data_IF_925574218355
#
_entry.id   IF_925574218355
#
_cell.length_a   1.000
_cell.length_b   1.000
_cell.length_c   1.000
_cell.angle_alpha   90.00
_cell.angle_beta   90.00
_cell.angle_gamma   90.00
#
_symmetry.space_group_name_H-M   'P 1'
#
loop_
_entity.id
_entity.type
_entity.pdbx_description
1 polymer ?
#
# COMPACT_ATOMS: atom_id res chain seq x y z
N UNK A 1 -50.16 -11.71 -4.69
CA UNK A 1 -49.02 -10.45 -4.72
C UNK A 1 -48.30 -11.02 -4.07
N UNK A 2 -48.34 -10.91 -2.44
CA UNK A 2 -47.39 -11.27 -1.71
C UNK A 2 -46.04 -11.57 -1.34
N UNK A 3 -46.99 -13.19 -2.05
CA UNK A 3 -45.83 -14.47 -2.22
C UNK A 3 -44.79 -13.99 -2.96
N UNK A 4 -45.37 -13.32 -4.30
CA UNK A 4 -43.91 -13.48 -5.40
C UNK A 4 -43.17 -11.95 -5.15
N UNK A 5 -43.38 -11.11 -3.91
CA UNK A 5 -42.62 -10.03 -3.67
C UNK A 5 -41.97 -10.67 -2.63
N UNK A 6 -42.24 -11.64 -2.02
CA UNK A 6 -41.14 -12.02 -0.64
C UNK A 6 -39.91 -12.83 -1.66
N UNK A 7 -40.46 -13.85 -2.38
CA UNK A 7 -39.88 -14.56 -3.04
C UNK A 7 -38.41 -13.35 -3.83
N UNK A 8 -38.89 -12.73 -4.52
CA UNK A 8 -38.17 -11.47 -5.29
C UNK A 8 -37.36 -10.46 -4.21
N UNK A 9 -37.58 -10.64 -3.08
CA UNK A 9 -36.77 -10.15 -1.43
C UNK A 9 -35.78 -10.99 -1.23
N UNK A 10 -36.28 -11.95 -1.11
CA UNK A 10 -35.01 -13.53 -0.94
C UNK A 10 -33.71 -13.19 -1.83
N UNK A 11 -34.28 -13.50 -3.17
CA UNK A 11 -33.64 -14.01 -4.15
C UNK A 11 -32.76 -12.08 -4.25
N UNK A 12 -32.65 -11.15 -4.25
CA UNK A 12 -31.98 -10.24 -4.38
C UNK A 12 -31.59 -9.92 -2.98
N UNK A 13 -31.61 -10.75 -1.80
CA UNK A 13 -30.88 -10.81 -0.57
C UNK A 13 -29.38 -11.87 -0.95
N UNK A 14 -30.20 -12.57 -1.42
CA UNK A 14 -28.71 -13.73 -1.74
C UNK A 14 -27.47 -13.45 -2.71
N UNK A 15 -28.23 -12.44 -3.70
CA UNK A 15 -27.31 -11.62 -4.51
C UNK A 15 -26.33 -10.55 -4.09
N UNK A 16 -26.54 -10.17 -2.59
CA UNK A 16 -26.01 -8.91 -2.05
C UNK A 16 -25.18 -9.63 -1.10
N UNK A 17 -25.08 -11.08 -0.83
CA UNK A 17 -24.37 -11.98 -0.19
C UNK A 17 -23.15 -12.24 -0.76
N UNK A 18 -22.88 -12.64 -1.82
CA UNK A 18 -21.63 -12.77 -2.69
C UNK A 18 -20.96 -11.62 -3.10
N UNK A 19 -21.16 -10.48 -2.50
CA UNK A 19 -20.07 -9.39 -2.51
C UNK A 19 -18.95 -9.57 -2.11
N UNK A 20 -17.96 -10.20 -2.81
CA UNK A 20 -16.55 -10.66 -2.02
C UNK A 20 -15.96 -9.17 -1.25
N UNK A 21 -15.84 -9.41 -0.01
CA UNK A 21 -15.12 -8.48 0.73
C UNK A 21 -13.82 -8.04 -0.29
N UNK A 22 -13.74 -7.03 -0.65
CA UNK A 22 -12.47 -6.07 -1.67
C UNK A 22 -11.89 -6.29 -0.43
N UNK A 23 -10.60 -7.38 -0.10
CA UNK A 23 -10.03 -7.01 0.96
C UNK A 23 -8.88 -6.00 0.03
N UNK A 24 -8.40 -4.50 0.96
CA UNK A 24 -7.77 -3.84 0.63
C UNK A 24 -6.06 -4.65 0.36
N UNK A 25 -5.76 -4.77 -0.80
CA UNK A 25 -4.65 -5.28 -1.29
C UNK A 25 -3.03 -4.48 -0.35
N UNK A 26 -2.48 -4.46 0.71
CA UNK A 26 -1.38 -4.28 1.38
C UNK A 26 -0.33 -4.25 -0.11
N UNK A 27 0.70 -2.77 -0.07
CA UNK A 27 1.53 -2.56 -0.57
C UNK A 27 2.80 -2.65 -0.05
N UNK A 28 3.97 -3.28 -0.05
CA UNK A 28 5.36 -3.34 0.47
C UNK A 28 6.01 -2.32 -0.07
N UNK A 29 6.45 -1.12 0.40
CA UNK A 29 7.23 -0.04 0.67
C UNK A 29 8.12 0.42 1.68
N UNK A 30 8.80 1.46 0.97
CA UNK A 30 9.60 2.50 2.22
C UNK A 30 8.64 3.90 2.41
N UNK A 31 7.72 3.67 3.72
CA UNK A 31 6.91 5.15 3.86
C UNK A 31 7.87 6.02 4.13
N UNK A 32 7.38 7.27 4.33
CA UNK A 32 8.40 8.63 4.27
C UNK A 32 7.41 9.30 5.45
N UNK A 33 8.48 10.04 6.38
CA UNK A 33 7.71 10.24 7.55
C UNK A 33 8.57 11.97 8.07
N UNK A 34 7.85 12.93 8.73
CA UNK A 34 8.59 14.29 9.12
C UNK A 34 8.69 13.99 11.04
N UNK A 35 9.46 14.17 11.43
CA UNK A 35 9.18 14.32 13.06
C UNK A 35 8.41 15.57 13.20
N UNK A 36 7.71 15.62 13.68
CA UNK A 36 7.17 16.80 14.69
C UNK A 36 6.91 17.09 15.98
N UNK A 37 8.27 17.41 16.71
CA UNK A 37 8.51 16.99 18.03
C UNK A 37 8.63 15.81 18.48
N UNK A 38 8.11 15.39 19.11
CA UNK A 38 7.80 13.37 19.31
C UNK A 38 7.29 12.71 18.83
N UNK A 39 6.54 13.04 17.50
CA UNK A 39 5.79 12.71 16.63
C UNK A 39 5.92 12.22 15.20
N UNK A 40 5.51 11.21 14.97
CA UNK A 40 5.93 11.08 13.49
C UNK A 40 4.50 11.53 12.55
N UNK A 41 4.70 12.45 11.53
CA UNK A 41 3.64 12.84 11.07
C UNK A 41 4.08 12.04 9.23
N UNK A 42 3.13 11.21 8.51
CA UNK A 42 3.56 10.79 7.34
C UNK A 42 3.61 12.46 6.70
N UNK A 43 4.61 11.91 5.33
CA UNK A 43 5.07 13.18 4.69
C UNK A 43 4.02 12.99 3.55
N UNK A 44 3.64 14.72 3.58
CA UNK A 44 3.31 14.65 2.41
C UNK A 44 3.94 14.96 0.89
N UNK A 45 5.12 15.32 1.10
CA UNK A 45 6.25 15.42 -0.06
C UNK A 45 6.47 14.26 -0.17
N UNK A 46 7.82 13.74 -1.38
CA UNK A 46 8.46 12.62 -1.26
C UNK A 46 10.13 13.17 -1.07
N UNK A 47 10.98 12.73 -0.37
CA UNK A 47 11.99 12.58 -0.32
C UNK A 47 13.29 13.59 -1.25
N UNK A 48 12.68 13.45 -2.29
CA UNK A 48 13.62 14.11 -3.27
C UNK A 48 12.44 15.88 -3.63
N UNK A 49 11.63 16.28 -2.92
CA UNK A 49 11.39 17.56 -2.96
C UNK A 49 11.64 18.11 -1.34
N UNK A 50 11.56 17.65 -0.75
CA UNK A 50 11.56 17.82 0.94
C UNK A 50 12.70 18.17 1.60
N UNK A 51 12.93 19.72 1.87
CA UNK A 51 13.93 20.41 2.14
C UNK A 51 14.21 20.67 3.22
N UNK A 52 14.39 19.54 4.55
CA UNK A 52 14.40 19.71 6.12
C UNK A 52 15.30 21.22 6.42
N UNK A 53 15.13 21.49 7.74
CA UNK A 53 16.16 22.42 8.47
C UNK A 53 17.30 21.67 9.04
N UNK A 54 18.44 22.82 9.14
CA UNK A 54 19.30 21.76 10.55
C UNK A 54 18.65 21.70 11.27
N UNK A 55 18.59 20.44 12.17
CA UNK A 55 18.02 20.01 13.53
C UNK A 55 16.68 19.07 13.18
N UNK A 56 16.66 19.04 11.67
CA UNK A 56 15.12 18.22 11.83
C UNK A 56 15.60 16.24 11.61
N UNK A 57 14.31 16.13 12.22
CA UNK A 57 14.68 14.63 11.91
C UNK A 57 13.59 13.76 10.83
N UNK A 58 14.09 13.21 10.18
CA UNK A 58 13.36 12.04 8.93
C UNK A 58 13.48 10.90 9.00
N UNK A 59 12.36 10.21 8.58
CA UNK A 59 11.94 8.82 9.15
C UNK A 59 11.93 8.12 7.76
N UNK A 60 12.27 6.72 7.35
CA UNK A 60 12.15 5.83 6.42
C UNK A 60 11.99 4.62 7.16
N UNK A 61 10.63 4.21 6.73
CA UNK A 61 10.18 2.99 7.33
C UNK A 61 9.56 1.90 6.26
N UNK A 62 10.31 0.65 6.25
CA UNK A 62 9.63 -0.55 5.18
C UNK A 62 8.59 -1.27 6.01
N UNK A 63 7.89 -1.51 5.17
CA UNK A 63 6.83 -2.58 6.02
C UNK A 63 5.61 -2.91 5.03
N UNK A 64 4.63 -3.41 5.01
CA UNK A 64 3.39 -3.76 4.35
C UNK A 64 2.05 -2.76 4.69
N UNK A 65 1.86 -1.93 4.22
CA UNK A 65 0.33 -0.90 4.09
C UNK A 65 -0.15 -0.91 3.05
N UNK A 66 -1.65 -0.41 3.57
CA UNK A 66 -3.04 -0.73 2.70
C UNK A 66 -2.60 0.77 2.10
N UNK A 67 -2.63 1.91 2.83
CA UNK A 67 -2.37 3.21 2.02
C UNK A 67 -1.65 4.06 3.47
N UNK A 68 -1.59 5.53 3.14
CA UNK A 68 -1.18 6.49 4.31
C UNK A 68 -1.71 6.36 5.70
N UNK A 69 -2.67 6.71 5.75
CA UNK A 69 -3.84 6.34 7.22
C UNK A 69 -3.05 5.12 8.00
N UNK A 70 -2.95 4.27 7.28
CA UNK A 70 -2.28 2.29 8.39
C UNK A 70 -0.98 2.19 8.31
N UNK A 71 -0.19 3.39 7.63
CA UNK A 71 1.19 3.07 7.15
C UNK A 71 2.09 3.01 8.68
N UNK A 72 2.94 2.05 8.96
CA UNK A 72 3.31 2.01 10.00
C UNK A 72 4.58 2.72 10.44
N UNK A 73 4.47 3.74 11.36
CA UNK A 73 5.45 4.35 11.70
C UNK A 73 7.12 4.07 11.46
N UNK A 74 8.09 5.23 11.65
CA UNK A 74 9.71 4.68 12.20
C UNK A 74 9.58 4.17 13.68
N UNK A 75 10.40 2.74 14.00
CA UNK A 75 10.11 2.83 15.83
C UNK A 75 11.38 3.57 16.17
N UNK A 76 11.57 3.61 17.43
CA UNK A 76 12.69 4.37 18.66
C UNK A 76 11.99 5.54 18.15
N UNK A 77 12.91 6.06 19.81
CA UNK A 77 12.90 7.71 20.08
C UNK A 77 13.78 8.23 19.63
N UNK A 78 14.49 7.56 18.82
CA UNK A 78 15.90 8.96 18.61
C UNK A 78 15.80 10.37 18.24
N UNK A 79 16.25 11.18 18.78
CA UNK A 79 16.18 12.53 18.13
C UNK A 79 17.63 13.07 17.61
N UNK A 80 17.35 14.56 17.06
CA UNK A 80 18.32 15.08 16.52
C UNK A 80 19.32 14.97 17.29
N UNK A 81 19.39 15.24 18.60
CA UNK A 81 20.75 15.46 19.53
C UNK A 81 21.68 14.00 19.98
N UNK A 82 21.19 13.34 20.08
CA UNK A 82 21.54 11.97 20.19
C UNK A 82 21.98 11.28 18.70
N UNK A 83 21.04 11.95 17.19
CA UNK A 83 21.26 11.23 16.10
C UNK A 83 22.66 11.75 15.32
N UNK A 84 22.62 13.07 15.92
CA UNK A 84 23.95 14.26 15.41
C UNK A 84 25.02 14.50 16.76
N UNK A 85 24.83 13.99 17.93
CA UNK A 85 25.94 14.11 18.94
C UNK A 85 27.59 14.34 18.43
N UNK A 86 27.72 13.42 17.35
CA UNK A 86 29.14 13.51 16.76
C UNK A 86 29.29 14.19 15.64
N UNK A 87 28.53 15.26 15.10
CA UNK A 87 28.52 16.19 13.83
C UNK A 87 28.18 17.35 14.44
N UNK A 88 29.71 18.29 14.32
CA UNK A 88 29.20 19.29 14.67
C UNK A 88 28.71 19.82 13.46
N UNK A 89 27.91 21.23 14.13
CA UNK A 89 27.82 22.27 13.05
C UNK A 89 28.81 22.86 12.09
N UNK A 90 28.72 23.03 11.31
CA UNK A 90 29.43 23.35 10.14
C UNK A 90 28.77 24.74 8.89
N UNK A 91 29.29 26.03 8.83
CA UNK A 91 29.21 27.04 8.19
C UNK A 91 28.82 26.61 7.11
N UNK A 92 27.81 27.06 6.19
CA UNK A 92 27.23 26.46 5.18
C UNK A 92 27.04 25.45 4.80
N UNK A 93 26.80 24.52 5.96
CA UNK A 93 25.86 23.17 5.82
C UNK A 93 24.46 23.42 6.79
N UNK A 94 23.86 22.27 6.71
CA UNK A 94 22.97 21.60 7.36
C UNK A 94 22.86 19.90 7.72
N UNK A 95 22.61 19.60 8.84
CA UNK A 95 22.55 18.63 9.21
C UNK A 95 21.19 18.07 9.55
N UNK A 96 20.43 16.88 9.16
CA UNK A 96 19.62 16.12 9.21
C UNK A 96 19.62 14.71 9.95
N UNK A 97 19.06 14.28 11.00
CA UNK A 97 18.75 13.20 11.46
C UNK A 97 18.23 12.28 10.34
N UNK A 98 18.61 10.74 10.10
CA UNK A 98 17.80 10.07 9.99
C UNK A 98 17.59 9.08 10.25
N UNK A 99 16.26 8.62 10.67
CA UNK A 99 15.64 7.16 11.09
C UNK A 99 15.23 5.68 10.02
N UNK A 100 16.24 5.39 10.19
CA UNK A 100 16.22 4.38 9.17
C UNK A 100 15.83 2.92 9.90
N UNK A 101 14.25 2.35 9.10
CA UNK A 101 13.74 1.16 10.10
C UNK A 101 13.14 -0.04 9.01
N UNK A 102 14.15 -0.43 8.93
CA UNK A 102 14.34 -1.86 7.44
C UNK A 102 13.03 -2.56 7.83
N UNK A 103 11.66 -2.55 8.60
CA UNK A 103 11.06 -3.26 8.87
C UNK A 103 11.16 -4.38 9.87
N UNK A 104 10.26 -5.06 10.21
CA UNK A 104 10.48 -6.76 11.16
C UNK A 104 10.39 -7.72 10.07
N UNK A 105 10.27 -8.93 10.44
CA UNK A 105 10.45 -10.21 9.39
C UNK A 105 9.08 -10.14 8.71
N UNK A 106 7.80 -10.25 9.31
CA UNK A 106 6.53 -10.36 8.66
C UNK A 106 6.36 -9.24 6.93
N UNK A 107 7.58 -8.23 7.49
CA UNK A 107 7.62 -7.00 6.19
C UNK A 107 8.51 -7.59 5.22
N UNK A 108 8.99 -7.94 5.41
CA UNK A 108 10.18 -8.82 4.44
C UNK A 108 10.12 -9.07 3.39
N UNK A 109 10.57 -9.22 2.37
CA UNK A 109 10.13 -9.77 0.94
C UNK A 109 10.70 -11.23 1.35
N UNK A 110 10.30 -12.34 0.61
CA UNK A 110 10.56 -13.94 0.85
C UNK A 110 11.77 -14.22 0.92
N UNK A 111 12.76 -14.80 1.83
CA UNK A 111 13.96 -15.42 2.16
C UNK A 111 14.57 -14.34 2.05
N UNK A 112 14.27 -12.69 2.43
CA UNK A 112 15.24 -11.70 3.01
C UNK A 112 14.96 -11.82 4.48
N UNK A 113 16.06 -11.37 4.86
CA UNK A 113 15.76 -10.39 6.44
C UNK A 113 16.37 -9.54 7.17
N UNK A 114 15.05 -8.32 7.15
CA UNK A 114 15.49 -7.59 7.43
C UNK A 114 16.85 -6.56 8.26
N UNK A 115 17.73 -5.84 7.69
CA UNK A 115 18.98 -5.34 8.73
C UNK A 115 17.97 -4.87 10.03
N UNK A 116 18.81 -4.04 10.88
CA UNK A 116 18.79 -4.08 12.38
C UNK A 116 18.28 -2.21 11.94
N UNK A 117 17.19 -1.56 12.71
CA UNK A 117 16.63 -0.50 12.21
C UNK A 117 18.33 0.26 12.75
N UNK A 118 18.29 1.38 12.29
CA UNK A 118 19.92 2.52 12.81
C UNK A 118 19.41 3.75 12.18
N UNK A 119 20.57 4.80 13.16
CA UNK A 119 20.42 5.84 12.56
C UNK A 119 21.58 7.10 12.03
N UNK A 120 21.94 7.92 11.37
CA UNK A 120 22.90 8.23 10.54
C UNK A 120 22.46 9.99 10.54
N UNK A 121 23.59 10.76 10.84
CA UNK A 121 23.48 12.43 10.91
C UNK A 121 24.27 12.80 9.49
N UNK A 122 23.63 12.80 8.64
CA UNK A 122 23.98 13.51 7.19
C UNK A 122 24.21 15.17 7.27
N UNK A 123 25.68 15.75 6.87
CA UNK A 123 25.50 16.58 7.05
C UNK A 123 26.04 17.33 5.34
N UNK A 124 25.52 17.81 4.80
CA UNK A 124 24.33 18.42 3.39
C UNK A 124 24.60 19.98 3.14
N UNK A 125 24.64 20.27 2.12
CA UNK A 125 24.22 21.29 1.53
C UNK A 125 22.76 22.26 2.20
N UNK A 126 22.89 23.44 2.11
CA UNK A 126 21.55 24.19 2.84
C UNK A 126 20.02 23.67 1.98
N UNK A 127 20.45 23.75 0.61
CA UNK A 127 19.59 23.37 -0.50
C UNK A 127 19.14 22.50 -0.72
N UNK A 128 19.95 21.22 0.55
CA UNK A 128 19.56 19.80 -0.08
C UNK A 128 18.69 19.26 0.61
N UNK A 129 17.85 17.74 -0.71
CA UNK A 129 16.66 17.41 -0.05
C UNK A 129 17.20 16.52 0.98
N UNK A 130 15.62 15.77 1.04
CA UNK A 130 16.01 14.54 2.64
C UNK A 130 16.45 13.28 1.54
N UNK A 131 16.30 13.27 -0.11
CA UNK A 131 17.17 12.19 -0.88
C UNK A 131 18.78 12.14 -0.87
N UNK A 132 18.94 13.59 -1.17
CA UNK A 132 20.23 14.30 -0.54
C UNK A 132 21.06 13.48 0.86
N UNK A 133 20.26 13.54 1.68
CA UNK A 133 20.66 13.51 2.85
C UNK A 133 20.88 11.89 2.73
N UNK A 134 19.56 11.09 2.61
CA UNK A 134 19.83 9.88 2.60
C UNK A 134 20.92 8.90 1.42
N UNK A 135 20.71 9.71 0.58
CA UNK A 135 22.47 9.23 -0.35
C UNK A 135 23.69 9.42 0.32
N UNK A 136 23.85 10.59 1.16
CA UNK A 136 25.29 10.96 1.46
C UNK A 136 25.28 10.17 2.89
N UNK A 137 24.36 9.25 3.54
CA UNK A 137 24.66 7.94 4.94
C UNK A 137 24.09 6.93 4.53
N UNK A 138 23.44 6.57 3.49
CA UNK A 138 22.49 5.09 3.54
C UNK A 138 22.65 4.79 2.39
N UNK A 139 23.79 4.99 1.03
CA UNK A 139 23.93 4.17 -0.03
C UNK A 139 24.05 2.71 -0.14
N UNK A 140 24.14 1.81 -1.04
CA UNK A 140 23.36 2.34 -2.19
C UNK A 140 22.28 2.42 -2.32
N UNK A 141 21.31 3.35 -2.90
CA UNK A 141 19.85 3.55 -2.72
C UNK A 141 19.47 2.67 -3.98
N UNK A 142 18.22 2.20 -4.43
CA UNK A 142 17.74 2.01 -5.84
C UNK A 142 16.47 2.63 -5.70
N UNK A 143 15.73 3.14 -6.92
CA UNK A 143 14.36 3.90 -7.46
C UNK A 143 14.21 3.52 -8.54
N UNK A 144 12.79 3.65 -9.09
CA UNK A 144 11.87 2.85 -10.10
C UNK A 144 12.21 4.34 -11.17
N UNK A 145 11.52 3.25 -11.99
CA UNK A 145 11.14 4.60 -13.16
C UNK A 145 10.28 6.19 -12.74
N UNK A 146 9.76 5.91 -11.52
CA UNK A 146 8.70 6.94 -11.23
C UNK A 146 9.19 7.01 -9.50
N UNK A 147 10.24 7.38 -9.75
CA UNK A 147 10.95 7.87 -8.11
C UNK A 147 10.68 7.25 -6.81
N UNK A 148 9.90 6.39 -6.92
CA UNK A 148 9.73 5.51 -5.94
C UNK A 148 10.93 4.85 -5.38
N UNK A 149 11.44 5.12 -4.46
CA UNK A 149 12.69 4.60 -3.14
C UNK A 149 12.18 3.31 -3.26
N UNK A 150 13.25 1.86 -3.75
CA UNK A 150 12.53 1.01 -3.97
C UNK A 150 13.73 0.34 -2.78
N UNK A 151 15.15 0.32 -2.08
CA UNK A 151 16.43 0.18 -1.57
C UNK A 151 16.81 1.47 -1.06
N UNK A 152 17.12 0.60 0.11
CA UNK A 152 18.10 1.23 1.15
C UNK A 152 19.36 0.67 1.94
N UNK A 153 20.65 1.37 1.44
CA UNK A 153 21.50 0.03 1.60
C UNK A 153 21.54 -1.43 1.22
N UNK A 154 20.78 -1.66 0.15
CA UNK A 154 20.78 -2.76 -0.76
C UNK A 154 19.59 -3.28 -0.59
N UNK A 155 18.73 -3.26 0.56
CA UNK A 155 17.27 -3.53 1.31
C UNK A 155 16.13 -3.02 0.80
N UNK A 156 15.12 -3.52 0.17
CA UNK A 156 14.83 -5.00 0.41
C UNK A 156 16.08 -5.51 -0.84
N UNK A 157 16.44 -6.37 -1.31
CA UNK A 157 17.57 -6.94 -2.47
C UNK A 157 16.88 -6.76 -4.16
N UNK A 158 15.22 -7.48 -3.75
CA UNK A 158 14.49 -6.96 -4.97
C UNK A 158 13.31 -6.37 -4.74
N UNK A 159 12.03 -5.80 -5.80
CA UNK A 159 11.13 -4.91 -5.63
C UNK A 159 11.19 -3.80 -5.50
N UNK A 160 9.97 -2.87 -5.62
CA UNK A 160 9.39 -1.88 -5.60
C UNK A 160 8.12 -1.66 -5.47
N UNK A 161 7.37 -1.57 -4.31
CA UNK A 161 6.16 -1.02 -3.76
C UNK A 161 5.00 -2.13 -4.26
N UNK A 162 5.46 -3.56 -4.44
CA UNK A 162 4.45 -4.78 -4.84
C UNK A 162 2.93 -4.82 -3.59
N UNK A 163 2.46 -5.28 -4.45
CA UNK A 163 0.98 -5.51 -3.85
C UNK A 163 1.38 -6.77 -3.29
N UNK A 164 1.09 -7.01 -1.74
CA UNK A 164 0.73 -8.42 -1.50
C UNK A 164 -0.59 -9.03 -1.37
N UNK A 165 -1.02 -10.08 -1.78
CA UNK A 165 -1.77 -10.37 -1.12
C UNK A 165 -1.75 -10.77 0.06
N UNK A 166 -2.70 -10.87 1.31
CA UNK A 166 -2.86 -11.33 2.59
C UNK A 166 -3.74 -12.76 1.94
N UNK A 167 -2.83 -13.06 2.64
CA UNK A 167 -3.37 -14.71 2.07
C UNK A 167 -3.73 -15.37 4.09
N UNK A 168 -5.55 -14.84 3.05
CA UNK A 168 -6.47 -15.43 4.14
C UNK A 168 -5.66 -16.65 4.76
N UNK A 169 -5.33 -16.38 6.19
CA UNK A 169 -5.27 -18.08 7.28
C UNK A 169 -6.71 -18.21 7.40
N UNK A 170 -7.47 -18.50 6.42
CA UNK A 170 -8.60 -19.33 6.30
C UNK A 170 -8.22 -20.95 7.44
N UNK A 171 -8.71 -20.96 8.43
CA UNK A 171 -8.45 -22.41 9.22
C UNK A 171 -8.49 -23.48 7.72
N UNK A 172 -7.62 -24.62 8.06
CA UNK A 172 -8.37 -26.01 7.14
C UNK A 172 -9.60 -25.99 6.45
N UNK A 173 -10.47 -25.75 6.31
CA UNK A 173 -11.66 -26.30 5.98
C UNK A 173 -11.31 -27.87 5.17
N UNK A 174 -11.68 -29.02 6.08
CA UNK A 174 -11.76 -30.33 5.77
C UNK A 174 -12.59 -30.16 3.99
N UNK A 175 -11.78 -31.34 3.53
CA UNK A 175 -11.82 -31.31 2.14
C UNK A 175 -12.74 -32.96 2.43
N UNK A 176 -13.80 -32.92 2.34
CA UNK A 176 -14.38 -34.19 2.20
C UNK A 176 -14.58 -33.99 0.64
N UNK A 177 -14.13 -35.13 0.38
CA UNK A 177 -13.95 -35.29 -1.27
C UNK A 177 -15.32 -36.41 -1.76
N UNK A 178 -15.48 -35.77 -2.74
CA UNK A 178 -16.87 -36.65 -3.39
C UNK A 178 -16.18 -35.89 -5.05
N UNK A 179 -16.31 -36.78 -5.57
CA UNK A 179 -15.79 -36.58 -7.14
C UNK A 179 -18.00 -36.43 -7.51
N UNK A 180 -17.67 -35.11 -8.79
CA UNK A 180 -18.38 -35.54 -9.45
C UNK A 180 -18.75 -34.34 -10.37
N UNK A 181 -18.22 -34.59 -11.62
CA UNK A 181 -18.40 -33.34 -12.64
C UNK A 181 -19.66 -32.79 -12.60
N UNK A 182 -20.37 -31.68 -12.45
CA UNK A 182 -21.38 -31.36 -12.21
C UNK A 182 -21.09 -29.57 -13.36
N UNK A 183 -22.21 -29.46 -14.35
CA UNK A 183 -21.89 -28.16 -15.35
C UNK A 183 -21.94 -26.64 -14.52
N UNK A 184 -21.32 -25.60 -14.84
CA UNK A 184 -20.76 -24.60 -14.32
C UNK A 184 -22.03 -23.21 -14.52
N UNK A 185 -23.03 -24.05 -13.28
CA UNK A 185 -23.88 -23.18 -13.02
C UNK A 185 -23.70 -21.75 -13.02
N UNK A 186 -22.94 -20.83 -13.16
CA UNK A 186 -21.93 -19.97 -13.30
C UNK A 186 -22.29 -19.64 -14.67
N UNK A 187 -22.00 -19.99 -15.58
CA UNK A 187 -21.60 -19.60 -16.97
C UNK A 187 -23.60 -19.30 -17.22
N UNK A 188 -24.12 -20.59 -16.85
CA UNK A 188 -25.42 -20.96 -17.77
C UNK A 188 -26.52 -19.81 -16.51
N UNK A 189 -26.18 -19.18 -15.49
CA UNK A 189 -26.73 -17.63 -15.04
C UNK A 189 -26.62 -16.78 -15.85
N UNK A 190 -25.20 -16.92 -15.87
CA UNK A 190 -24.60 -15.41 -16.84
C UNK A 190 -25.02 -15.30 -18.32
N UNK A 191 -25.14 -16.43 -18.71
CA UNK A 191 -25.78 -16.29 -20.59
C UNK A 191 -27.50 -15.76 -20.45
N UNK A 192 -28.16 -16.27 -19.16
CA UNK A 192 -29.72 -15.92 -19.43
C UNK A 192 -29.95 -14.65 -18.84
N UNK A 193 -28.91 -13.91 -17.84
CA UNK A 193 -29.20 -12.65 -17.53
C UNK A 193 -28.58 -11.92 -18.99
N UNK A 194 -27.92 -11.64 -19.40
CA UNK A 194 -27.62 -11.17 -21.21
C UNK A 194 -28.35 -11.34 -21.92
N UNK A 195 -29.13 -12.61 -22.24
CA UNK A 195 -30.33 -12.41 -23.08
C UNK A 195 -31.39 -11.64 -22.55
N UNK A 196 -31.80 -11.60 -21.22
CA UNK A 196 -32.78 -10.82 -21.06
C UNK A 196 -32.37 -9.38 -20.79
N UNK A 197 -31.31 -9.31 -20.86
CA UNK A 197 -30.45 -7.49 -20.94
C UNK A 197 -31.29 -7.01 -22.32
N UNK A 198 -30.79 -7.99 -23.49
CA UNK A 198 -30.77 -7.61 -24.78
C UNK A 198 -31.92 -7.59 -25.25
N UNK A 199 -33.38 -8.54 -24.53
CA UNK A 199 -34.89 -8.98 -24.61
C UNK A 199 -35.32 -7.19 -24.89
N UNK A 200 -35.13 -7.15 -23.41
CA UNK A 200 -35.60 -5.67 -22.69
C UNK A 200 -35.32 -4.83 -24.11
N UNK A 201 -33.47 -4.08 -24.02
CA UNK A 201 -33.41 -3.06 -25.38
C UNK A 201 -33.76 -3.35 -26.66
N UNK A 202 -34.11 -4.36 -26.99
CA UNK A 202 -34.83 -4.70 -28.30
C UNK A 202 -36.37 -4.32 -28.00
N UNK A 203 -37.29 -4.76 -27.15
CA UNK A 203 -38.63 -3.95 -26.57
C UNK A 203 -38.43 -2.79 -26.21
N UNK A 204 -37.86 -1.67 -25.95
CA UNK A 204 -37.76 -0.70 -25.81
C UNK A 204 -37.30 0.60 -27.14
N UNK A 205 -36.77 -0.81 -27.87
CA UNK A 205 -36.46 0.24 -29.15
C UNK A 205 -37.73 0.34 -30.06
N UNK A 206 -38.36 -1.03 -30.48
CA UNK A 206 -39.77 -1.02 -31.03
C UNK A 206 -41.10 -0.16 -30.70
N UNK A 207 -40.65 0.15 -28.83
CA UNK A 207 -41.82 0.77 -28.50
C UNK A 207 -41.52 2.64 -28.89
N UNK A 208 -40.19 2.86 -28.53
CA UNK A 208 -39.95 4.22 -29.61
C UNK A 208 -40.18 4.48 -30.68
N UNK A 209 -40.24 3.94 -31.40
CA UNK A 209 -40.74 3.34 -32.63
C UNK A 209 -41.96 3.62 -33.64
N UNK A 210 -42.67 3.37 -32.80
CA UNK A 210 -44.17 3.26 -32.77
C UNK A 210 -44.66 4.63 -32.26
N UNK A 211 -44.07 5.64 -31.30
CA UNK A 211 -43.93 6.74 -30.85
C UNK A 211 -43.83 8.01 -31.56
N UNK A 212 -43.21 7.50 -32.58
CA UNK A 212 -42.74 8.73 -33.90
C UNK A 212 -44.09 8.15 -35.35
N UNK A 213 -44.59 8.07 -35.48
CA UNK A 213 -45.90 7.63 -36.87
C UNK A 213 -47.15 8.56 -36.62
#
# INVERSE_FOLDING_TARGET
MTRRFVLLFLAAFLLIGTAGQAQAAGYRYWSFWDRDGGKWVYATQGPSLARPSDGDVQGFRFSVSENSDDAAQPRGTADFQSVCAKTPAEEGSKRVALVLDFGTAPDAPSGETPPAPRTACARVSPDATTADALAAVAGPLRYDTNALLCAIAGYPKSGCGEQVSQKNTAAPRQQDASDDGGPSVGLVAGIVVIAALAGTATWQARRRRNATR
#
